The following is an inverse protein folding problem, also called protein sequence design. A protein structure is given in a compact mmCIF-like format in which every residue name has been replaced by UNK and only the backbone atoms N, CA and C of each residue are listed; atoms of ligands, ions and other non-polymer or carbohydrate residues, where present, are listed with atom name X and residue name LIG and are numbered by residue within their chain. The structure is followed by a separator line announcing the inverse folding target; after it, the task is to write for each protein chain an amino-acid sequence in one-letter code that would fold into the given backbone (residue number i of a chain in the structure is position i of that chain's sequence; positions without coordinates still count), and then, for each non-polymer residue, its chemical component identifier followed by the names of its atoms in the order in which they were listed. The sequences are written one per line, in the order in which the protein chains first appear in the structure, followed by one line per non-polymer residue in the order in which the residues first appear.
data_IF_620158673170
#
_entry.id   IF_620158673170
#
_cell.length_a   1.000
_cell.length_b   1.000
_cell.length_c   1.000
_cell.angle_alpha   90.00
_cell.angle_beta   90.00
_cell.angle_gamma   90.00
#
_symmetry.space_group_name_H-M   'P 1'
#
loop_
_entity.id
_entity.type
_entity.pdbx_description
1 polymer ?
#
# COMPACT_ATOMS: atom_id res chain seq x y z
N UNK A 1 9.46 15.38 -15.65
CA UNK A 1 9.91 14.35 -14.52
C UNK A 1 9.41 15.35 -13.27
N UNK A 2 8.99 14.12 -12.34
CA UNK A 2 8.27 14.82 -10.75
C UNK A 2 9.13 14.58 -9.92
N UNK A 3 10.10 15.42 -9.11
CA UNK A 3 10.31 15.70 -7.64
C UNK A 3 10.29 15.75 -6.60
N UNK A 4 9.97 15.53 -5.54
CA UNK A 4 9.54 16.56 -4.21
C UNK A 4 8.85 17.40 -4.44
N UNK A 5 9.58 18.63 -4.31
CA UNK A 5 9.22 19.84 -4.73
C UNK A 5 8.30 20.51 -5.70
N UNK A 6 7.70 19.14 -6.70
CA UNK A 6 6.57 19.56 -7.29
C UNK A 6 5.32 18.92 -6.85
N UNK A 7 5.87 18.71 -5.18
CA UNK A 7 4.11 18.25 -4.49
C UNK A 7 4.10 19.17 -3.14
N UNK A 8 2.71 19.30 -2.74
CA UNK A 8 2.88 19.93 -1.59
C UNK A 8 3.58 18.68 -0.68
N UNK A 9 3.41 19.39 0.96
CA UNK A 9 4.07 18.71 1.79
C UNK A 9 2.84 17.21 2.15
N UNK A 10 1.43 17.82 1.91
CA UNK A 10 0.41 16.66 2.08
C UNK A 10 0.46 15.70 1.03
N UNK A 11 0.40 16.01 -0.09
CA UNK A 11 0.69 15.42 -1.41
C UNK A 11 2.07 14.34 -1.62
N UNK A 12 2.88 15.35 -1.19
CA UNK A 12 4.03 14.25 -0.75
C UNK A 12 4.22 12.79 0.22
N UNK A 13 3.28 13.17 1.28
CA UNK A 13 2.97 12.81 2.38
C UNK A 13 1.97 11.41 2.01
N UNK A 14 0.89 11.86 1.24
CA UNK A 14 -0.09 11.00 0.43
C UNK A 14 0.88 10.26 -0.62
N UNK A 15 1.72 10.15 -1.10
CA UNK A 15 2.44 9.33 -2.46
C UNK A 15 3.21 8.66 -1.54
N UNK A 16 3.51 8.38 -0.18
CA UNK A 16 4.93 7.96 0.55
C UNK A 16 3.47 7.14 1.05
N UNK A 17 2.57 7.14 1.81
CA UNK A 17 2.11 6.65 2.69
C UNK A 17 0.58 5.78 1.84
N UNK A 18 0.32 5.94 0.73
CA UNK A 18 -0.09 4.90 0.05
C UNK A 18 -0.25 3.13 -0.30
N UNK A 19 1.28 3.33 -0.50
CA UNK A 19 1.96 1.79 -0.41
C UNK A 19 1.59 1.26 0.73
N UNK A 20 2.06 1.67 1.89
CA UNK A 20 2.35 1.33 3.12
C UNK A 20 0.83 0.89 4.07
N UNK A 21 -0.28 1.90 3.51
CA UNK A 21 -1.36 1.65 3.65
C UNK A 21 -2.27 0.44 2.83
N UNK A 22 -1.87 0.22 1.40
CA UNK A 22 -1.92 -0.42 0.75
C UNK A 22 -1.57 -2.09 1.56
N UNK A 23 -0.17 -2.41 1.73
CA UNK A 23 0.03 -3.40 2.83
C UNK A 23 -0.37 -4.19 3.97
N UNK A 24 -0.61 -2.88 4.47
CA UNK A 24 -1.71 -2.71 5.92
C UNK A 24 -3.09 -3.48 5.39
N UNK A 25 -3.43 -3.45 4.46
CA UNK A 25 -5.06 -3.27 4.21
C UNK A 25 -5.21 -4.38 3.73
N UNK A 26 -4.06 -4.73 2.81
CA UNK A 26 -3.99 -6.33 1.93
C UNK A 26 -4.13 -7.63 3.21
N UNK A 27 -2.95 -7.40 4.14
CA UNK A 27 -3.01 -8.23 5.45
C UNK A 27 -3.98 -8.57 6.53
N UNK A 28 -4.68 -7.08 6.52
CA UNK A 28 -5.88 -7.07 7.37
C UNK A 28 -7.12 -7.70 6.71
N UNK A 29 -7.17 -7.65 5.49
CA UNK A 29 -8.37 -8.30 4.32
C UNK A 29 -8.75 -9.79 5.14
N UNK A 30 -7.84 -10.20 5.55
CA UNK A 30 -7.96 -11.50 6.50
C UNK A 30 -8.19 -11.60 8.05
N UNK A 31 -9.06 -11.85 8.66
CA UNK A 31 -9.35 -11.77 9.66
C UNK A 31 -8.35 -12.49 10.68
N UNK A 32 -8.06 -13.16 10.40
CA UNK A 32 -6.81 -14.21 10.76
C UNK A 32 -5.21 -13.54 10.98
N UNK A 33 -5.28 -12.69 9.97
CA UNK A 33 -4.01 -11.71 9.95
C UNK A 33 -4.39 -10.31 10.53
N UNK A 34 -5.13 -9.77 11.57
CA UNK A 34 -5.32 -8.55 12.15
C UNK A 34 -4.47 -8.83 13.23
N UNK A 35 -3.90 -9.91 14.09
CA UNK A 35 -2.83 -9.65 14.41
C UNK A 35 -1.58 -10.07 14.08
N UNK A 36 -1.62 -9.30 13.11
CA UNK A 36 -0.29 -9.19 12.63
C UNK A 36 0.86 -8.72 13.93
N UNK A 37 1.48 -9.18 14.18
CA UNK A 37 3.17 -9.29 14.82
C UNK A 37 3.68 -7.84 14.49
N UNK A 38 4.49 -7.45 15.38
CA UNK A 38 5.99 -6.14 14.98
C UNK A 38 6.17 -7.16 13.47
N UNK A 39 6.45 -8.43 13.47
CA UNK A 39 7.17 -9.20 12.26
C UNK A 39 6.35 -8.77 10.82
N UNK A 40 4.92 -9.00 10.94
CA UNK A 40 4.26 -8.68 10.02
C UNK A 40 4.43 -7.19 9.52
N UNK A 41 4.16 -6.14 10.58
CA UNK A 41 4.39 -4.86 10.15
C UNK A 41 5.86 -4.67 9.72
N UNK A 42 6.73 -5.17 9.84
CA UNK A 42 8.40 -5.13 9.89
C UNK A 42 8.25 -5.78 8.00
N UNK A 43 7.84 -6.69 7.84
CA UNK A 43 7.23 -7.55 6.29
C UNK A 43 6.94 -6.39 5.22
N UNK A 44 5.85 -5.74 5.36
CA UNK A 44 5.48 -4.61 4.64
C UNK A 44 6.03 -3.59 4.78
N UNK A 45 7.08 -3.16 5.84
CA UNK A 45 7.58 -2.21 5.56
C UNK A 45 8.78 -2.28 4.64
N UNK A 46 9.59 -3.76 4.35
CA UNK A 46 10.30 -4.31 3.59
C UNK A 46 9.75 -4.13 2.10
N UNK A 47 8.55 -4.77 1.94
CA UNK A 47 7.66 -4.84 0.88
C UNK A 47 7.81 -3.39 -0.01
N UNK A 48 7.61 -2.48 0.89
CA UNK A 48 6.78 -0.73 0.40
C UNK A 48 8.92 -0.28 0.10
N UNK A 49 9.88 -0.80 0.82
CA UNK A 49 11.01 -0.07 0.76
C UNK A 49 11.43 -0.35 -0.96
N UNK A 50 11.20 -1.91 -1.24
CA UNK A 50 12.53 -2.78 -2.00
C UNK A 50 11.04 -2.17 -3.63
N UNK A 51 9.54 -1.96 -3.24
CA UNK A 51 8.69 -1.08 -4.25
C UNK A 51 9.57 0.13 -4.98
N UNK A 52 9.84 1.12 -3.91
CA UNK A 52 10.54 1.78 -4.00
C UNK A 52 11.88 2.37 -4.99
N UNK A 53 12.47 0.89 -4.27
CA UNK A 53 13.89 0.98 -5.41
C UNK A 53 13.82 0.30 -6.59
N UNK A 54 12.82 -0.22 -7.13
CA UNK A 54 12.36 -0.71 -7.86
C UNK A 54 12.49 -0.28 -9.68
N UNK A 55 12.34 1.28 -9.25
CA UNK A 55 12.25 2.29 -10.70
C UNK A 55 12.96 3.44 -10.21
N UNK A 56 14.34 3.01 -9.48
CA UNK A 56 15.17 4.24 -9.40
C UNK A 56 15.31 5.33 -10.67
N UNK A 57 15.77 4.68 -12.05
CA UNK A 57 15.76 5.29 -12.67
C UNK A 57 14.77 6.41 -13.59
N UNK A 58 13.59 6.65 -12.73
CA UNK A 58 12.79 7.82 -12.39
C UNK A 58 12.57 8.35 -11.59
N UNK A 59 12.53 9.61 -11.53
CA UNK A 59 13.43 10.76 -10.95
C UNK A 59 12.52 10.51 -9.69
N UNK A 60 10.75 10.25 -9.92
CA UNK A 60 9.78 10.03 -8.49
C UNK A 60 10.40 8.94 -7.62
N UNK A 61 10.72 8.12 -8.11
CA UNK A 61 11.03 6.47 -7.41
C UNK A 61 12.45 6.86 -6.70
N UNK A 62 13.31 7.92 -7.32
CA UNK A 62 14.48 7.80 -7.13
C UNK A 62 14.50 8.81 -5.26
N UNK A 63 13.33 10.29 -6.09
CA UNK A 63 12.94 10.87 -4.60
C UNK A 63 12.38 10.22 -3.55
N UNK A 64 11.50 9.03 -3.30
CA UNK A 64 10.74 8.31 -2.97
C UNK A 64 11.88 7.66 -2.17
N UNK A 65 13.08 6.88 -2.74
CA UNK A 65 13.48 6.17 -2.03
C UNK A 65 14.39 6.56 -1.04
N UNK A 66 14.90 7.63 -1.33
CA UNK A 66 15.73 8.48 -0.75
C UNK A 66 15.41 9.45 0.32
N UNK A 67 14.15 9.72 0.37
CA UNK A 67 13.43 10.01 1.43
C UNK A 67 13.28 8.87 2.62
N UNK A 68 13.96 9.36 3.75
CA UNK A 68 13.91 8.30 4.88
C UNK A 68 13.09 8.96 6.25
N UNK A 69 12.29 10.48 6.10
CA UNK A 69 11.62 10.85 6.79
C UNK A 69 10.33 9.93 6.76
N UNK A 70 9.86 9.45 8.18
CA UNK A 70 8.64 8.98 8.71
C UNK A 70 7.22 9.66 8.30
N UNK A 71 6.37 9.42 7.24
CA UNK A 71 5.16 10.22 6.87
C UNK A 71 4.60 10.01 7.91
N UNK A 72 3.69 11.00 8.44
CA UNK A 72 2.43 11.52 9.58
C UNK A 72 1.60 10.00 8.93
N UNK A 73 1.17 8.88 10.23
CA UNK A 73 0.41 8.42 10.07
C UNK A 73 -0.70 9.19 10.11
N UNK A 74 -2.11 8.61 9.82
CA UNK A 74 -3.07 9.22 10.17
C UNK A 74 -3.66 8.80 11.39
N UNK A 75 -4.81 9.20 12.39
CA UNK A 75 -4.95 8.74 13.45
C UNK A 75 -5.64 7.81 13.07
N UNK A 76 -5.51 6.86 13.96
CA UNK A 76 -6.08 5.32 13.41
C UNK A 76 -7.73 5.52 14.25
N UNK A 77 -8.33 6.07 14.58
CA UNK A 77 -9.68 6.79 14.57
C UNK A 77 -10.43 6.86 13.75
N UNK A 78 -9.50 7.97 12.69
CA UNK A 78 -9.48 8.28 11.59
C UNK A 78 -10.07 7.34 10.36
N UNK A 79 -9.02 6.62 10.42
CA UNK A 79 -9.24 5.60 9.25
C UNK A 79 -9.86 4.11 10.13
N UNK A 80 -10.40 3.52 10.98
CA UNK A 80 -11.06 3.12 11.33
C UNK A 80 -12.68 3.42 11.89
N UNK A 81 -12.45 3.96 11.84
CA UNK A 81 -14.35 4.65 12.79
C UNK A 81 -14.82 3.79 13.90
N UNK A 82 -15.98 4.33 14.40
CA UNK A 82 -16.57 3.24 15.52
C UNK A 82 -17.58 2.14 14.59
N UNK A 83 -17.56 1.12 15.35
CA UNK A 83 -18.24 0.06 15.26
C UNK A 83 -17.72 -1.61 15.43
N UNK A 84 -18.57 -2.42 14.79
CA UNK A 84 -17.62 -3.85 15.00
C UNK A 84 -16.12 -4.19 14.37
N UNK A 85 -15.81 -4.74 14.23
CA UNK A 85 -14.40 -4.86 14.03
C UNK A 85 -14.54 -5.22 12.05
N UNK A 86 -15.79 -5.54 11.61
CA UNK A 86 -15.55 -5.81 10.50
C UNK A 86 -15.72 -4.72 10.08
N UNK A 87 -17.02 -3.92 10.63
CA UNK A 87 -17.26 -2.13 10.06
C UNK A 87 -16.12 -1.50 9.90
N UNK A 88 -15.16 -1.97 10.85
CA UNK A 88 -14.02 -0.94 11.04
C UNK A 88 -13.29 -1.68 9.92
N UNK A 89 -12.80 -2.56 9.51
CA UNK A 89 -12.13 -3.68 8.39
C UNK A 89 -12.82 -2.73 7.29
N UNK A 90 -13.56 -2.96 7.17
CA UNK A 90 -14.72 -1.94 6.06
C UNK A 90 -14.34 -0.58 5.56
N UNK A 91 -14.21 -0.06 6.50
CA UNK A 91 -14.03 1.44 6.34
C UNK A 91 -12.65 1.71 6.20
N UNK A 92 -11.52 0.95 7.04
CA UNK A 92 -10.31 1.10 6.29
C UNK A 92 -10.28 0.76 5.10
N UNK A 93 -10.28 -0.14 4.43
CA UNK A 93 -10.23 -0.97 3.09
C UNK A 93 -10.51 0.51 2.59
N UNK A 94 -12.00 0.99 2.57
CA UNK A 94 -12.22 1.86 1.90
C UNK A 94 -11.98 2.96 1.74
N UNK A 95 -11.22 3.64 2.67
CA UNK A 95 -9.98 4.60 3.18
C UNK A 95 -8.75 4.49 2.03
N UNK A 96 -8.52 3.30 1.94
CA UNK A 96 -7.30 3.05 1.66
C UNK A 96 -7.56 3.38 0.05
N UNK A 97 -7.98 2.74 -0.25
CA UNK A 97 -8.74 2.82 -2.23
C UNK A 97 -9.43 3.97 -2.43
N UNK A 98 -9.76 4.93 -1.67
CA UNK A 98 -9.65 5.90 -1.92
C UNK A 98 -8.61 6.90 -1.99
N UNK A 99 -7.22 6.62 -1.36
CA UNK A 99 -6.37 7.02 -1.57
C UNK A 99 -5.20 6.84 -1.98
N UNK A 100 -5.57 5.34 -2.73
CA UNK A 100 -4.63 4.71 -4.10
C UNK A 100 -5.93 6.07 -4.68
N UNK A 101 -6.80 6.07 -5.27
CA UNK A 101 -7.42 6.59 -6.03
C UNK A 101 -6.68 7.85 -6.43
N UNK A 102 -6.64 8.63 -5.05
CA UNK A 102 -6.00 10.24 -4.95
C UNK A 102 -4.32 10.08 -5.28
N UNK A 103 -3.73 9.54 -4.94
CA UNK A 103 -2.33 9.55 -5.04
C UNK A 103 -1.91 8.91 -6.24
N UNK A 104 -2.40 8.16 -7.36
CA UNK A 104 -2.75 7.97 -8.84
C UNK A 104 -3.29 8.69 -9.52
N UNK A 105 -4.35 9.38 -9.31
CA UNK A 105 -5.05 10.91 -9.83
C UNK A 105 -3.82 11.88 -9.45
N UNK A 106 -2.87 12.02 -8.54
CA UNK A 106 -1.92 13.22 -8.18
C UNK A 106 -0.42 12.84 -9.23
N UNK A 107 -0.28 11.57 -9.39
CA UNK A 107 0.95 11.31 -10.05
C UNK A 107 0.12 11.32 -11.77
N UNK A 108 -0.68 11.24 -12.24
CA UNK A 108 -1.18 11.17 -13.53
C UNK A 108 -1.11 12.78 -14.00
N UNK A 109 -1.57 13.73 -12.86
CA UNK A 109 -1.65 15.14 -12.93
C UNK A 109 -0.21 15.61 -13.14
N UNK A 110 1.05 15.43 -12.18
CA UNK A 110 2.01 15.71 -11.58
C UNK A 110 3.24 15.47 -11.97
N UNK A 111 3.55 14.00 -12.52
CA UNK A 111 4.29 13.61 -12.84
C UNK A 111 4.31 12.83 -14.11
N UNK A 112 5.16 12.17 -14.80
CA UNK A 112 5.37 12.02 -16.43
C UNK A 112 3.97 10.71 -16.24
N UNK A 113 4.23 10.27 -17.42
CA UNK A 113 3.24 9.31 -18.11
C UNK A 113 3.64 7.91 -17.45
N UNK A 114 5.03 7.66 -17.71
CA UNK A 114 5.61 6.72 -17.36
C UNK A 114 6.26 6.69 -15.51
N UNK A 115 6.13 7.72 -14.99
CA UNK A 115 6.45 7.78 -14.04
C UNK A 115 4.52 7.45 -12.79
N UNK A 116 3.87 7.44 -13.63
CA UNK A 116 2.39 7.54 -13.32
C UNK A 116 1.84 6.16 -13.24
N UNK A 117 2.32 5.41 -14.61
CA UNK A 117 2.39 4.19 -14.84
C UNK A 117 3.42 3.00 -13.90
N UNK A 118 4.25 3.52 -13.49
CA UNK A 118 5.07 2.70 -13.14
C UNK A 118 4.39 3.14 -11.23
N UNK A 119 4.18 3.77 -10.75
CA UNK A 119 3.78 4.11 -9.46
C UNK A 119 2.04 3.53 -9.49
N UNK A 120 1.05 2.96 -10.62
CA UNK A 120 -0.01 2.37 -10.32
C UNK A 120 0.35 1.14 -10.24
N UNK A 121 1.31 0.51 -11.09
CA UNK A 121 2.04 -0.95 -11.31
C UNK A 121 2.53 -1.28 -9.64
N UNK A 122 3.66 -0.20 -9.15
CA UNK A 122 3.77 -0.36 -7.86
C UNK A 122 2.73 -1.06 -6.73
N UNK A 123 1.85 0.10 -6.55
CA UNK A 123 0.59 -0.21 -5.62
C UNK A 123 0.00 -1.34 -5.87
N UNK A 124 0.09 -1.88 -6.81
CA UNK A 124 -0.30 -3.31 -7.37
C UNK A 124 0.23 -4.28 -6.79
N UNK A 125 1.48 -4.27 -7.44
CA UNK A 125 2.61 -5.00 -6.89
C UNK A 125 2.76 -5.36 -5.33
N UNK A 126 2.61 -4.35 -4.63
CA UNK A 126 2.55 -4.29 -3.15
C UNK A 126 1.53 -5.31 -2.78
N UNK A 127 -0.05 -4.88 -3.37
CA UNK A 127 -0.89 -5.71 -2.40
C UNK A 127 -0.56 -7.24 -2.47
N UNK A 128 0.20 -7.40 -4.13
CA UNK A 128 0.27 -8.95 -4.25
C UNK A 128 1.46 -9.51 -3.41
N UNK A 129 2.54 -8.71 -3.11
CA UNK A 129 3.49 -9.20 -2.29
C UNK A 129 3.24 -9.11 -0.69
N UNK A 130 2.75 -8.34 -0.12
CA UNK A 130 2.13 -7.86 1.16
C UNK A 130 1.14 -8.96 1.33
N UNK A 131 0.18 -10.10 0.73
CA UNK A 131 -0.36 -10.93 0.53
C UNK A 131 0.43 -12.33 0.39
N UNK A 132 1.48 -12.57 -0.08
CA UNK A 132 2.77 -13.31 -0.33
C UNK A 132 3.79 -13.36 0.80
N UNK A 133 3.89 -12.25 1.30
CA UNK A 133 3.94 -11.97 2.76
C UNK A 133 3.85 -12.67 4.29
N UNK A 134 2.53 -12.18 4.16
CA UNK A 134 1.77 -12.75 4.90
C UNK A 134 1.58 -14.47 5.57
N UNK A 135 1.84 -15.18 4.29
CA UNK A 135 2.03 -16.62 4.02
C UNK A 135 3.41 -17.26 4.41
N UNK A 136 4.42 -16.66 4.36
CA UNK A 136 5.76 -17.13 5.03
C UNK A 136 5.64 -17.15 6.32
N UNK A 137 5.01 -16.18 7.33
CA UNK A 137 4.61 -15.87 8.54
C UNK A 137 4.17 -17.22 9.16
N UNK A 138 3.72 -18.25 8.50
CA UNK A 138 3.09 -18.77 8.93
C UNK A 138 3.69 -19.89 9.48
N UNK A 139 4.04 -19.90 11.17
CA UNK A 139 4.15 -21.16 12.07
C UNK A 139 4.16 -22.33 11.79
N UNK A 140 5.64 -23.12 11.59
CA UNK A 140 5.90 -24.78 11.13
C UNK A 140 5.71 -24.98 9.68
N UNK A 141 5.99 -24.05 8.55
CA UNK A 141 6.26 -25.03 7.51
C UNK A 141 5.14 -26.13 6.79
N UNK A 142 3.55 -25.90 7.67
CA UNK A 142 2.68 -26.79 7.20
C UNK A 142 2.01 -25.97 7.06
N UNK A 143 1.60 -26.66 5.33
CA UNK A 143 0.48 -25.82 4.72
C UNK A 143 0.70 -24.54 3.85
N UNK A 144 1.15 -24.51 2.44
CA UNK A 144 1.34 -23.21 1.85
C UNK A 144 -0.55 -22.90 1.68
N UNK A 145 -1.21 -22.09 2.63
CA UNK A 145 -2.32 -21.40 2.42
C UNK A 145 -2.06 -20.36 1.16
N UNK A 146 -2.91 -20.51 0.26
CA UNK A 146 -3.34 -19.96 -0.95
C UNK A 146 -3.49 -18.55 -0.60
N UNK A 147 -2.88 -17.44 -1.23
CA UNK A 147 -3.99 -15.95 -1.39
C UNK A 147 -5.22 -16.13 -0.15
N UNK A 148 -5.79 -15.86 0.53
CA UNK A 148 -7.08 -15.82 1.11
C UNK A 148 -8.06 -15.39 0.13
N UNK A 149 -9.45 -15.97 0.02
CA UNK A 149 -10.51 -15.30 -1.24
C UNK A 149 -10.64 -13.63 -0.75
N UNK A 150 -10.53 -13.32 0.08
CA UNK A 150 -10.93 -12.06 1.01
C UNK A 150 -9.28 -10.95 0.26
N UNK A 151 -8.15 -11.26 0.64
CA UNK A 151 -7.25 -10.61 0.08
C UNK A 151 -6.81 -11.02 -1.32
N UNK A 152 -7.54 -12.00 -1.68
CA UNK A 152 -7.71 -11.30 -3.73
C UNK A 152 -8.38 -10.73 -4.27
N UNK A 153 -9.61 -10.44 -3.40
CA UNK A 153 -10.77 -9.88 -3.42
C UNK A 153 -10.38 -8.27 -3.56
N UNK A 154 -9.52 -7.90 -2.55
CA UNK A 154 -8.62 -6.95 -1.94
C UNK A 154 -7.95 -6.22 -2.62
N UNK A 155 -6.74 -7.22 -3.66
CA UNK A 155 -6.07 -7.07 -4.41
C UNK A 155 -6.61 -6.57 -5.60
N UNK A 156 -7.62 -7.20 -6.19
CA UNK A 156 -8.41 -6.90 -7.28
C UNK A 156 -9.07 -5.59 -7.09
N UNK A 157 -9.79 -4.83 -5.88
CA UNK A 157 -10.28 -3.75 -5.51
C UNK A 157 -8.66 -2.70 -5.58
N UNK A 158 -7.89 -2.82 -5.19
CA UNK A 158 -6.55 -2.00 -5.48
C UNK A 158 -5.89 -1.79 -6.82
N UNK A 159 -6.14 -3.06 -7.03
CA UNK A 159 -6.17 -2.87 -9.19
C UNK A 159 -6.50 -2.11 -9.85
N UNK A 160 -7.80 -2.64 -9.46
CA UNK A 160 -8.80 -1.23 -9.51
C UNK A 160 -8.75 0.04 -9.49
N UNK A 161 -8.71 0.48 -8.53
CA UNK A 161 -8.59 1.75 -7.93
C UNK A 161 -7.42 2.66 -8.29
N UNK A 162 -6.23 1.73 -8.70
CA UNK A 162 -5.12 1.94 -9.31
C UNK A 162 -5.10 2.32 -10.91
N UNK A 163 -5.83 1.88 -11.33
CA UNK A 163 -6.42 1.95 -13.13
C UNK A 163 -5.25 0.77 -13.66
N UNK A 164 -4.94 -0.30 -12.88
CA UNK A 164 -4.40 -1.23 -13.64
C UNK A 164 -5.17 -2.31 -14.09
N UNK A 165 -5.20 -2.98 -14.99
CA UNK A 165 -5.68 -3.79 -15.59
C UNK A 165 -5.37 -5.43 -15.40
#
# INVERSE_FOLDING_TARGET
MAKQDSFTSDEWTLLRLAPSLVAGATTAADPSGIFASIKEAAAGAGVVSNAFKTNTGLELFAALATDHSIPGMPDPKTLLGEGSREQQLEKFKNAVLERVKSATDLVARKASAGEADAYRKMLADVAEKAADASKEGGFLGFGGVRVSDKEQAFISEVKRAAGVT
#
